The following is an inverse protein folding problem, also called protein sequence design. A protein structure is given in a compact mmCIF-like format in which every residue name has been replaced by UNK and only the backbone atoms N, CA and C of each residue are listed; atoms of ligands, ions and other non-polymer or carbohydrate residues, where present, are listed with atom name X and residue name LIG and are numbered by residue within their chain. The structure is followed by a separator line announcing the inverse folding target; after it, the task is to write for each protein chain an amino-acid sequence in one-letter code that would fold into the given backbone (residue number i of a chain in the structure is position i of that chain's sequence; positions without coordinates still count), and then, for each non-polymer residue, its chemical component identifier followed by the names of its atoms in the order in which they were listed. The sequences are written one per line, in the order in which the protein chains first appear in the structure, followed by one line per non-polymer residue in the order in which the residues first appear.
data_IF_799695595763
#
_entry.id   IF_799695595763
#
_cell.length_a   1.000
_cell.length_b   1.000
_cell.length_c   1.000
_cell.angle_alpha   90.00
_cell.angle_beta   90.00
_cell.angle_gamma   90.00
#
_symmetry.space_group_name_H-M   'P 1'
#
loop_
_entity.id
_entity.type
_entity.pdbx_description
1 polymer ?
#
# COMPACT_ATOMS: atom_id res chain seq x y z
N UNK A 1 37.70 -19.54 -5.48
CA UNK A 1 36.78 -19.51 -4.61
C UNK A 1 35.20 -19.31 -5.14
N UNK A 2 34.52 -20.69 -5.38
CA UNK A 2 33.23 -19.69 -6.74
C UNK A 2 32.09 -19.35 -6.00
N UNK A 3 31.68 -18.33 -6.44
CA UNK A 3 30.87 -17.68 -5.67
C UNK A 3 29.23 -17.94 -5.94
N UNK A 4 29.14 -18.64 -6.60
CA UNK A 4 27.76 -19.73 -7.19
C UNK A 4 26.56 -20.41 -5.91
N UNK A 5 27.29 -20.71 -4.74
CA UNK A 5 26.84 -21.15 -3.74
C UNK A 5 25.79 -19.74 -2.67
N UNK A 6 26.95 -19.04 -2.90
CA UNK A 6 26.26 -18.14 -1.72
C UNK A 6 25.17 -16.91 -2.20
N UNK A 7 25.84 -16.77 -3.72
CA UNK A 7 24.30 -16.52 -4.50
C UNK A 7 23.07 -17.00 -4.57
N UNK A 8 22.45 -18.29 -4.34
CA UNK A 8 22.01 -19.18 -3.83
C UNK A 8 20.96 -19.76 -2.76
N UNK A 9 22.11 -19.36 -1.63
CA UNK A 9 21.81 -19.05 -0.41
C UNK A 9 21.09 -17.65 -0.17
N UNK A 10 21.44 -16.53 -0.87
CA UNK A 10 20.68 -15.40 -0.57
C UNK A 10 19.40 -15.69 -1.31
N UNK A 11 19.16 -15.87 -2.24
CA UNK A 11 18.02 -15.83 -3.06
C UNK A 11 17.28 -16.79 -2.37
N UNK A 12 17.42 -18.07 -2.12
CA UNK A 12 16.34 -18.70 -1.36
C UNK A 12 15.88 -18.38 0.03
N UNK A 13 17.25 -17.08 0.66
CA UNK A 13 16.50 -17.05 2.14
C UNK A 13 15.96 -15.92 1.99
N UNK A 14 16.27 -15.03 1.07
CA UNK A 14 15.03 -13.72 0.83
C UNK A 14 13.94 -14.50 0.22
N UNK A 15 13.64 -15.56 -0.17
CA UNK A 15 12.28 -16.25 -0.81
C UNK A 15 11.59 -16.87 0.20
N UNK A 16 12.50 -17.01 1.01
CA UNK A 16 11.60 -17.84 2.42
C UNK A 16 11.07 -16.34 3.09
N UNK A 17 12.13 -15.64 3.52
CA UNK A 17 11.53 -14.60 4.34
C UNK A 17 10.69 -13.50 4.01
N UNK A 18 10.38 -13.63 2.68
CA UNK A 18 9.35 -12.78 1.84
C UNK A 18 8.06 -13.41 2.07
N UNK A 19 8.01 -14.85 1.74
CA UNK A 19 6.60 -15.91 2.08
C UNK A 19 6.36 -15.59 3.79
N UNK A 20 7.07 -16.21 4.67
CA UNK A 20 7.15 -15.41 6.38
C UNK A 20 6.25 -14.35 6.32
N UNK A 21 6.99 -13.30 5.61
CA UNK A 21 6.25 -11.58 5.82
C UNK A 21 4.78 -11.60 5.35
N UNK A 22 4.85 -11.91 4.24
CA UNK A 22 3.04 -12.08 3.54
C UNK A 22 2.51 -12.60 4.34
N UNK A 23 2.55 -13.68 5.34
CA UNK A 23 1.64 -14.77 5.75
C UNK A 23 1.48 -13.85 6.73
N UNK A 24 2.62 -13.20 7.89
CA UNK A 24 2.55 -12.84 8.52
C UNK A 24 1.45 -11.24 8.67
N UNK A 25 1.79 -10.54 7.77
CA UNK A 25 1.16 -9.63 7.36
C UNK A 25 -0.64 -9.98 7.01
N UNK A 26 -1.11 -10.76 5.88
CA UNK A 26 -2.16 -11.35 6.12
C UNK A 26 -2.84 -11.82 7.33
N UNK A 27 -2.20 -12.41 8.25
CA UNK A 27 -2.71 -13.10 9.52
C UNK A 27 -3.00 -11.43 10.13
N UNK A 28 -2.19 -10.61 10.11
CA UNK A 28 -2.45 -8.99 10.52
C UNK A 28 -3.80 -8.92 9.94
N UNK A 29 -4.17 -8.14 8.87
CA UNK A 29 -4.85 -8.04 8.36
C UNK A 29 -6.38 -8.72 8.55
N UNK A 30 -6.50 -10.14 8.61
CA UNK A 30 -7.32 -10.78 9.12
C UNK A 30 -7.97 -10.58 10.84
N UNK A 31 -6.92 -10.70 11.76
CA UNK A 31 -6.96 -10.42 12.98
C UNK A 31 -7.83 -9.13 12.72
N UNK A 32 -7.14 -7.81 12.47
CA UNK A 32 -7.42 -6.49 12.61
C UNK A 32 -8.74 -6.43 11.94
N UNK A 33 -9.44 -7.01 11.26
CA UNK A 33 -10.59 -6.99 10.34
C UNK A 33 -11.35 -7.56 11.47
N UNK A 34 -11.03 -8.81 12.12
CA UNK A 34 -12.22 -9.15 13.32
C UNK A 34 -12.24 -8.42 13.83
N UNK A 35 -10.99 -7.72 14.38
CA UNK A 35 -11.33 -6.63 15.80
C UNK A 35 -12.14 -5.93 15.28
N UNK A 36 -11.67 -5.03 14.18
CA UNK A 36 -12.62 -3.90 13.79
C UNK A 36 -13.91 -4.19 13.60
N UNK A 37 -14.48 -4.97 12.84
CA UNK A 37 -15.67 -5.50 12.75
C UNK A 37 -16.48 -5.64 14.16
N UNK A 38 -15.83 -5.99 14.87
CA UNK A 38 -16.25 -6.40 16.50
C UNK A 38 -16.77 -5.16 16.88
N UNK A 39 -15.66 -4.14 16.55
CA UNK A 39 -15.40 -2.48 17.29
C UNK A 39 -17.01 -1.29 16.64
N UNK A 40 -16.51 -1.99 15.36
CA UNK A 40 -17.88 -0.98 14.63
C UNK A 40 -19.54 -1.13 14.94
N UNK A 41 -19.42 -2.68 15.33
CA UNK A 41 -20.68 -3.15 15.76
C UNK A 41 -21.12 -2.44 17.10
N UNK A 42 -20.27 -2.16 17.90
CA UNK A 42 -20.42 -1.30 19.02
C UNK A 42 -20.76 -0.10 19.05
N UNK A 43 -20.52 0.53 17.98
CA UNK A 43 -20.32 2.13 17.62
C UNK A 43 -21.87 3.18 16.90
N UNK A 44 -22.40 3.97 17.25
CA UNK A 44 -23.31 4.30 17.02
C UNK A 44 -23.48 5.19 15.41
N UNK A 45 -24.09 4.40 14.67
CA UNK A 45 -24.09 4.29 12.92
C UNK A 45 -24.85 5.97 13.16
N UNK A 46 -25.34 6.82 13.79
CA UNK A 46 -25.86 7.89 13.44
C UNK A 46 -24.80 9.12 13.58
N UNK A 47 -23.68 8.58 13.95
CA UNK A 47 -22.77 9.91 14.14
C UNK A 47 -21.84 9.90 12.89
N UNK A 48 -21.31 10.84 12.30
CA UNK A 48 -20.45 11.16 11.30
C UNK A 48 -19.13 10.54 11.49
N UNK A 49 -18.71 10.57 12.66
CA UNK A 49 -17.08 9.65 13.27
C UNK A 49 -17.42 7.93 13.21
N UNK A 50 -18.39 7.50 13.13
CA UNK A 50 -18.14 6.12 12.74
C UNK A 50 -18.40 5.74 11.11
N UNK A 51 -18.67 6.36 10.65
CA UNK A 51 -18.37 6.38 9.33
C UNK A 51 -16.48 6.91 8.82
N UNK A 52 -16.38 8.14 9.48
CA UNK A 52 -14.68 7.70 9.63
C UNK A 52 -14.34 7.12 9.52
N UNK A 53 -14.41 6.49 10.55
CA UNK A 53 -13.66 5.55 11.44
C UNK A 53 -13.80 3.98 10.45
N UNK A 54 -14.92 3.35 10.07
CA UNK A 54 -15.34 2.48 8.89
C UNK A 54 -14.12 2.89 8.01
N UNK A 55 -14.46 4.13 7.20
CA UNK A 55 -13.77 4.81 6.44
C UNK A 55 -12.02 3.84 6.36
N UNK A 56 -11.64 4.98 7.31
CA UNK A 56 -10.24 4.60 8.30
C UNK A 56 -9.68 2.64 7.95
N UNK A 57 -10.93 2.30 8.63
CA UNK A 57 -10.62 0.63 9.27
C UNK A 57 -10.00 -0.11 7.88
N UNK A 58 -11.10 0.25 6.74
CA UNK A 58 -10.92 -0.15 5.07
C UNK A 58 -9.90 -0.08 5.04
N UNK A 59 -9.54 1.09 4.39
CA UNK A 59 -8.64 1.55 3.72
C UNK A 59 -7.45 1.28 4.21
N UNK A 60 -7.03 0.78 5.70
CA UNK A 60 -6.10 0.47 6.46
C UNK A 60 -5.67 -0.95 5.69
N UNK A 61 -7.07 -1.79 6.03
CA UNK A 61 -7.14 -2.95 5.37
C UNK A 61 -6.62 -3.51 3.71
N UNK A 62 -6.87 -2.46 2.89
CA UNK A 62 -6.66 -2.73 1.52
C UNK A 62 -5.10 -2.21 1.70
N UNK A 63 -4.68 -1.18 2.45
CA UNK A 63 -3.31 -0.84 2.19
C UNK A 63 -2.19 -1.98 2.50
N UNK A 64 -2.67 -2.90 3.74
CA UNK A 64 -2.08 -4.16 4.06
C UNK A 64 -1.81 -5.02 3.56
N UNK A 65 -3.52 -5.32 2.53
CA UNK A 65 -3.07 -6.65 1.07
C UNK A 65 -2.39 -5.97 0.34
N UNK A 66 -2.49 -4.71 -0.64
CA UNK A 66 -1.51 -4.33 -1.00
C UNK A 66 -0.28 -4.34 -0.91
N UNK A 67 0.49 -3.96 0.32
CA UNK A 67 2.14 -4.56 0.94
C UNK A 67 2.09 -5.61 0.86
N UNK A 68 1.04 -6.56 0.61
CA UNK A 68 1.61 -7.91 0.93
C UNK A 68 1.58 -8.39 -0.56
N UNK A 69 0.93 -8.16 -1.26
CA UNK A 69 0.79 -7.92 -2.51
C UNK A 69 2.32 -7.81 -3.36
N UNK A 70 2.77 -6.45 -2.88
CA UNK A 70 3.79 -5.65 -3.65
C UNK A 70 5.06 -6.28 -3.31
N UNK A 71 5.17 -7.19 -1.81
CA UNK A 71 6.20 -7.53 -1.35
C UNK A 71 6.76 -8.92 -1.79
N UNK A 72 5.42 -9.78 -2.67
CA UNK A 72 5.51 -10.69 -3.28
C UNK A 72 6.17 -10.88 -4.61
N UNK A 73 5.47 -9.36 -5.02
CA UNK A 73 5.68 -8.48 -6.71
C UNK A 73 6.48 -8.32 -7.47
N UNK A 74 7.36 -7.76 -5.84
CA UNK A 74 8.32 -6.40 -6.33
C UNK A 74 7.99 -5.22 -7.32
N UNK A 75 6.96 -5.13 -7.73
CA UNK A 75 6.47 -4.25 -8.36
C UNK A 75 6.55 -2.55 -8.14
N UNK A 76 7.36 -1.68 -8.49
CA UNK A 76 7.46 -0.55 -8.33
C UNK A 76 6.40 0.35 -8.77
N UNK A 77 5.08 0.09 -9.27
CA UNK A 77 4.18 0.72 -9.63
C UNK A 77 2.95 0.19 -8.86
N UNK A 78 3.34 -1.06 -8.19
CA UNK A 78 2.17 -1.40 -7.14
C UNK A 78 2.58 0.29 -5.91
N UNK A 79 4.13 -0.12 -5.54
CA UNK A 79 4.52 0.78 -4.33
C UNK A 79 3.80 2.31 -4.65
N UNK A 80 3.85 3.06 -5.96
CA UNK A 80 3.27 4.22 -6.23
C UNK A 80 1.48 4.37 -6.23
N UNK A 81 0.87 3.36 -6.38
CA UNK A 81 -0.44 3.41 -6.18
C UNK A 81 -0.98 2.97 -4.92
N UNK A 82 -0.32 2.50 -4.27
CA UNK A 82 -0.03 1.89 -2.76
C UNK A 82 -0.29 3.53 -2.11
N UNK A 83 1.39 4.52 -2.20
CA UNK A 83 1.87 5.25 -1.62
C UNK A 83 0.97 6.65 -2.08
N UNK A 84 0.13 6.62 -3.71
CA UNK A 84 -1.11 7.55 -4.24
C UNK A 84 -2.14 7.25 -2.88
N UNK A 85 -2.64 6.55 -2.98
CA UNK A 85 -3.80 5.84 -2.03
C UNK A 85 -3.64 6.42 -0.27
N UNK A 86 -2.73 5.74 0.16
CA UNK A 86 -2.18 6.48 1.28
C UNK A 86 -2.01 7.93 1.76
N UNK A 87 -2.09 8.44 0.93
CA UNK A 87 -1.90 10.17 1.00
C UNK A 87 -3.17 10.58 0.58
N UNK A 88 -4.19 10.03 -0.25
CA UNK A 88 -5.57 10.39 -0.55
C UNK A 88 -6.34 10.08 0.90
N UNK A 89 -6.25 8.54 1.56
CA UNK A 89 -6.94 8.62 2.53
C UNK A 89 -6.82 9.73 3.57
N UNK A 90 -5.65 10.02 3.94
CA UNK A 90 -5.20 11.18 4.79
C UNK A 90 -5.54 12.72 4.99
N UNK A 91 -6.51 12.42 3.56
CA UNK A 91 -7.02 13.80 3.20
C UNK A 91 -8.48 13.40 3.54
N UNK A 92 -8.88 12.70 3.92
CA UNK A 92 -10.32 12.31 4.41
C UNK A 92 -10.65 12.56 6.01
N UNK A 93 -9.55 12.62 6.74
CA UNK A 93 -10.31 13.15 8.25
C UNK A 93 -10.29 14.51 8.14
N UNK A 94 -11.58 15.05 8.92
CA UNK A 94 -11.88 16.35 9.24
C UNK A 94 -11.44 17.48 9.86
N UNK A 95 -10.40 17.27 10.14
CA UNK A 95 -8.91 18.41 11.51
C UNK A 95 -7.62 18.26 10.55
N UNK A 96 -7.86 18.11 9.43
CA UNK A 96 -6.32 18.41 8.27
C UNK A 96 -6.52 19.99 8.29
N UNK A 97 -5.60 20.80 8.50
CA UNK A 97 -5.26 21.85 7.99
C UNK A 97 -5.68 22.08 6.14
N UNK A 98 -5.43 23.56 6.00
CA UNK A 98 -5.18 23.73 4.46
C UNK A 98 -3.90 23.62 4.08
N UNK A 99 -3.11 23.92 4.80
CA UNK A 99 -1.57 23.28 4.55
C UNK A 99 -1.44 21.81 4.11
N UNK A 100 -1.70 20.85 5.13
CA UNK A 100 -1.47 19.51 5.06
C UNK A 100 -2.55 19.12 3.72
N UNK A 101 -3.83 19.77 3.30
CA UNK A 101 -4.34 19.45 1.91
C UNK A 101 -3.56 19.65 0.84
N UNK A 102 -2.64 20.64 0.76
CA UNK A 102 -1.77 21.46 -0.05
C UNK A 102 -0.93 20.53 -0.26
N UNK A 103 0.13 20.60 1.15
CA UNK A 103 1.41 19.33 0.59
C UNK A 103 0.79 17.81 0.26
N UNK A 104 -0.32 17.01 0.59
CA UNK A 104 -0.78 15.81 0.01
C UNK A 104 -1.50 15.93 -1.34
N UNK A 105 -2.00 17.38 -1.68
CA UNK A 105 -2.07 17.20 -2.91
C UNK A 105 -0.93 17.01 -4.35
N UNK A 106 0.30 18.15 -3.47
CA UNK A 106 1.59 18.00 -4.46
C UNK A 106 2.31 16.90 -3.96
N UNK A 107 2.15 16.30 -2.77
CA UNK A 107 2.33 14.77 -2.45
C UNK A 107 2.64 13.81 -3.98
N UNK A 108 0.39 13.96 -3.93
CA UNK A 108 -0.07 13.27 -4.87
C UNK A 108 0.29 13.09 -6.65
N UNK A 109 0.60 14.49 -6.73
CA UNK A 109 0.99 14.87 -8.42
C UNK A 109 2.52 14.51 -8.13
N UNK A 110 3.19 14.40 -7.61
CA UNK A 110 4.66 14.11 -7.55
C UNK A 110 4.62 12.27 -7.77
N UNK A 111 3.71 11.69 -7.18
CA UNK A 111 3.69 10.36 -7.23
C UNK A 111 3.49 9.66 -8.61
N UNK A 112 1.99 10.39 -9.03
CA UNK A 112 1.60 10.05 -10.53
C UNK A 112 2.68 11.00 -12.32
N UNK A 113 3.47 12.31 -11.69
CA UNK A 113 4.40 11.99 -12.22
C UNK A 113 5.64 11.54 -12.13
N UNK A 114 6.13 10.73 -11.31
CA UNK A 114 6.87 9.71 -11.14
C UNK A 114 6.52 8.41 -11.98
N UNK A 115 4.93 7.95 -11.69
CA UNK A 115 4.78 6.88 -12.22
C UNK A 115 5.24 7.25 -14.33
N UNK A 116 3.89 8.41 -14.15
CA UNK A 116 4.24 8.47 -16.15
C UNK A 116 5.71 8.81 -16.72
N UNK A 117 6.50 9.18 -15.79
CA UNK A 117 8.15 9.39 -15.92
C UNK A 117 8.63 8.33 -16.28
N UNK A 118 8.98 7.65 -15.29
CA UNK A 118 9.44 6.07 -14.88
C UNK A 118 8.65 4.96 -15.62
N UNK A 119 7.79 4.83 -15.84
CA UNK A 119 7.52 3.94 -15.88
C UNK A 119 6.83 3.26 -17.50
N UNK A 120 7.12 4.33 -18.20
CA UNK A 120 6.35 4.88 -19.89
C UNK A 120 7.18 3.60 -20.24
N UNK A 121 7.23 2.32 -20.90
CA UNK A 121 7.47 1.53 -21.96
C UNK A 121 8.11 2.82 -22.90
N UNK A 122 9.02 2.50 -23.49
CA UNK A 122 9.94 3.72 -24.54
C UNK A 122 8.75 3.20 -26.46
N UNK A 123 8.00 3.91 -26.74
CA UNK A 123 7.25 3.14 -27.96
C UNK A 123 8.51 2.85 -28.55
N UNK A 124 7.96 2.11 -29.06
CA UNK A 124 8.05 0.40 -30.20
C UNK A 124 8.82 1.00 -31.60
N UNK A 125 9.93 1.36 -31.50
CA UNK A 125 10.34 1.63 -33.27
C UNK A 125 9.99 0.38 -34.27
N UNK A 126 8.62 0.78 -34.71
CA UNK A 126 8.58 0.09 -35.81
C UNK A 126 9.38 -0.05 -36.73
N UNK A 127 10.02 -1.09 -37.41
CA UNK A 127 10.80 -1.68 -37.92
C UNK A 127 10.23 -1.41 -39.59
N UNK A 128 11.27 -0.92 -40.62
CA UNK A 128 11.03 -0.27 -41.64
C UNK A 128 10.10 -0.89 -42.98
#
# INVERSE_FOLDING_TARGET
MNPEPLIRLTKVSAKWLERILAVAIVAGIIAYGFASAAELLSMDWRSSETFYDLMYRVLLMVIGVELARTLLTHDLGAILELLAFVVARKTLKPDVDAFDIFLCALAFVALLAARYYFLRPAPEKSPP
#
